data_IF_727120700156
#
_entry.id   IF_727120700156
#
_cell.length_a   1.000
_cell.length_b   1.000
_cell.length_c   1.000
_cell.angle_alpha   90.00
_cell.angle_beta   90.00
_cell.angle_gamma   90.00
#
_symmetry.space_group_name_H-M   'P 1'
#
loop_
_entity.id
_entity.type
_entity.pdbx_description
1 polymer ?
#
# COMPACT_ATOMS: atom_id res chain seq x y z
N UNK A 1 36.51 -9.68 -6.47
CA UNK A 1 35.00 -9.02 -6.58
C UNK A 1 34.66 -7.97 -5.95
N UNK A 2 34.31 -7.16 -7.15
CA UNK A 2 34.29 -5.95 -6.97
C UNK A 2 32.95 -5.31 -6.38
N UNK A 3 33.08 -4.78 -5.29
CA UNK A 3 31.84 -4.37 -4.67
C UNK A 3 30.99 -3.47 -5.67
N UNK A 4 29.61 -3.96 -6.25
CA UNK A 4 28.43 -3.71 -6.63
C UNK A 4 28.05 -2.19 -5.83
N UNK A 5 28.31 -1.12 -6.62
CA UNK A 5 27.68 0.28 -5.93
C UNK A 5 25.83 -0.25 -6.23
N UNK A 6 25.31 -0.52 -4.99
CA UNK A 6 24.00 -0.61 -4.97
C UNK A 6 23.07 0.71 -5.53
N UNK A 7 22.16 0.68 -5.85
CA UNK A 7 21.49 2.28 -5.71
C UNK A 7 20.40 2.07 -5.04
N UNK A 8 19.91 0.98 -4.91
CA UNK A 8 18.90 0.93 -3.27
C UNK A 8 19.36 1.69 -2.75
N UNK A 9 20.30 1.64 -1.61
CA UNK A 9 20.59 2.24 -0.40
C UNK A 9 20.67 3.49 -0.50
N UNK A 10 20.75 4.43 -1.84
CA UNK A 10 20.99 5.91 -1.59
C UNK A 10 19.56 6.08 -2.02
N UNK A 11 18.47 5.38 -2.79
CA UNK A 11 17.69 5.41 -2.95
C UNK A 11 16.34 5.42 -2.08
N UNK A 12 16.71 5.45 -1.10
CA UNK A 12 16.20 4.80 0.52
C UNK A 12 16.97 5.47 1.43
N UNK A 13 17.90 6.36 1.40
CA UNK A 13 18.30 7.37 1.80
C UNK A 13 17.67 8.73 2.07
N UNK A 14 17.17 8.78 0.35
CA UNK A 14 16.43 9.87 0.06
C UNK A 14 15.23 9.67 0.67
N UNK A 15 14.29 8.45 0.54
CA UNK A 15 12.84 8.28 0.65
C UNK A 15 13.02 8.22 2.46
N UNK A 16 13.88 8.13 3.05
CA UNK A 16 13.72 8.10 4.21
C UNK A 16 14.23 9.61 5.11
N UNK A 17 14.98 10.54 4.14
CA UNK A 17 15.04 11.55 4.23
C UNK A 17 14.16 12.71 4.42
N UNK A 18 12.88 12.30 3.59
CA UNK A 18 11.14 12.72 3.44
C UNK A 18 10.47 12.73 4.66
N UNK A 19 10.87 11.42 4.97
CA UNK A 19 9.99 11.26 6.51
C UNK A 19 10.72 11.98 7.89
N UNK A 20 11.98 12.26 7.72
CA UNK A 20 12.74 12.31 8.71
C UNK A 20 12.14 14.38 9.20
N UNK A 21 12.04 14.83 7.59
CA UNK A 21 12.08 16.23 7.34
C UNK A 21 10.75 16.55 7.98
N UNK A 22 9.85 15.68 7.05
CA UNK A 22 8.43 15.99 7.50
C UNK A 22 7.92 15.40 9.40
N UNK A 23 8.82 15.10 9.94
CA UNK A 23 8.92 15.25 11.71
C UNK A 23 8.63 13.48 11.76
N UNK A 24 8.52 12.38 11.19
CA UNK A 24 8.30 11.61 11.35
C UNK A 24 9.43 10.82 12.08
N UNK A 25 9.46 9.84 12.91
CA UNK A 25 10.67 8.70 13.72
C UNK A 25 10.44 7.33 13.21
N UNK A 26 11.21 6.69 12.89
CA UNK A 26 11.40 5.18 12.61
C UNK A 26 10.88 4.33 14.23
N UNK A 27 10.00 3.50 14.59
CA UNK A 27 9.99 2.80 15.93
C UNK A 27 9.19 1.15 15.00
N UNK A 28 9.54 0.82 16.09
CA UNK A 28 9.04 -0.64 16.64
C UNK A 28 7.95 -1.10 17.46
N UNK A 29 6.37 -2.21 17.60
CA UNK A 29 6.31 -2.59 18.62
C UNK A 29 5.74 -3.89 18.19
N UNK A 30 6.47 -4.67 19.34
CA UNK A 30 5.75 -6.41 18.90
C UNK A 30 4.18 -6.39 19.47
N UNK A 31 3.67 -7.22 18.80
CA UNK A 31 2.19 -7.09 19.07
C UNK A 31 1.99 -8.79 18.86
N UNK A 32 0.15 -9.21 19.43
CA UNK A 32 0.02 -10.67 19.25
C UNK A 32 -0.06 -10.49 17.64
N UNK A 33 0.12 -11.76 17.11
CA UNK A 33 -0.34 -12.26 15.58
C UNK A 33 -1.43 -12.81 15.65
N UNK A 34 -2.13 -12.37 15.04
CA UNK A 34 -3.67 -12.19 14.53
C UNK A 34 -3.95 -14.22 14.35
N UNK A 35 -3.29 -14.32 13.21
CA UNK A 35 -3.82 -16.00 13.22
C UNK A 35 -2.59 -16.69 13.70
N UNK A 36 -1.75 -16.33 14.46
CA UNK A 36 -1.05 -17.24 15.38
C UNK A 36 -1.60 -17.77 16.76
N UNK A 37 -0.78 -19.37 16.93
CA UNK A 37 -1.14 -20.14 18.44
C UNK A 37 -1.09 -18.84 19.01
N UNK A 38 -1.47 -19.05 20.73
CA UNK A 38 -1.49 -18.72 21.58
C UNK A 38 0.82 -18.32 21.85
N UNK A 39 0.96 -16.96 22.23
CA UNK A 39 1.82 -16.46 22.27
C UNK A 39 2.72 -15.85 20.94
N UNK A 40 2.50 -16.66 19.62
CA UNK A 40 2.34 -16.06 18.69
C UNK A 40 2.49 -14.60 18.57
N UNK A 41 4.00 -13.67 17.98
CA UNK A 41 3.72 -12.29 17.97
C UNK A 41 4.66 -12.31 16.94
N UNK A 42 3.94 -10.64 16.41
CA UNK A 42 5.00 -10.03 14.95
C UNK A 42 5.09 -8.26 15.90
N UNK A 43 6.73 -8.21 15.25
CA UNK A 43 6.94 -6.91 15.29
C UNK A 43 6.65 -5.86 14.11
N UNK A 44 5.89 -4.98 14.54
CA UNK A 44 5.91 -3.52 13.39
C UNK A 44 6.38 -2.93 13.42
N UNK A 45 6.92 -2.59 12.24
CA UNK A 45 7.81 -1.38 11.88
C UNK A 45 6.75 -0.56 11.20
N UNK A 46 7.28 1.29 11.87
CA UNK A 46 6.07 1.79 11.40
C UNK A 46 7.17 3.21 11.19
N UNK A 47 6.79 4.64 11.08
CA UNK A 47 6.95 5.80 11.30
C UNK A 47 5.90 6.54 11.59
N UNK A 48 6.11 7.57 12.63
CA UNK A 48 4.95 8.30 13.42
C UNK A 48 6.01 9.51 13.83
N UNK A 49 5.08 10.26 14.07
CA UNK A 49 5.55 12.01 14.81
C UNK A 49 5.92 11.34 16.38
N UNK A 50 6.57 11.53 17.27
CA UNK A 50 6.82 11.49 18.28
C UNK A 50 5.95 11.76 19.75
N UNK A 51 5.35 10.81 20.28
CA UNK A 51 4.58 10.91 21.60
C UNK A 51 3.10 10.82 21.19
N UNK A 52 2.31 11.58 21.39
CA UNK A 52 0.83 11.69 21.58
C UNK A 52 0.18 12.28 20.42
N UNK A 53 -0.67 11.97 19.75
CA UNK A 53 -1.35 12.68 18.52
C UNK A 53 -1.79 13.71 18.80
N UNK A 54 -1.01 15.35 18.61
CA UNK A 54 -1.81 16.85 18.35
C UNK A 54 -2.48 17.00 17.53
N UNK A 55 -2.64 16.53 15.91
CA UNK A 55 -3.38 16.27 15.35
C UNK A 55 -4.17 15.57 14.68
N UNK A 56 -4.70 15.33 14.35
CA UNK A 56 -6.39 13.92 13.40
C UNK A 56 -5.33 13.05 12.90
N UNK A 57 -5.91 11.73 13.60
CA UNK A 57 -4.53 10.46 12.84
C UNK A 57 -5.08 10.48 11.59
N UNK A 58 -3.79 10.03 10.98
CA UNK A 58 -3.81 9.48 9.77
C UNK A 58 -2.89 8.55 9.21
N UNK A 59 -3.47 6.87 9.09
CA UNK A 59 -2.47 5.65 8.64
C UNK A 59 -2.53 6.03 7.48
N UNK A 60 -1.24 5.47 6.44
CA UNK A 60 -0.91 5.22 5.26
C UNK A 60 -0.39 3.69 4.92
N UNK A 61 -1.32 3.15 4.15
CA UNK A 61 -0.96 1.85 4.61
C UNK A 61 -0.79 1.63 2.55
N UNK A 62 0.64 1.31 2.63
CA UNK A 62 1.37 0.61 1.34
C UNK A 62 0.93 0.00 0.65
N UNK A 63 1.30 -0.14 -0.51
CA UNK A 63 0.75 -1.33 -1.80
C UNK A 63 1.67 -2.66 -1.66
N UNK A 64 1.42 -3.97 -2.37
CA UNK A 64 2.58 -4.29 -3.05
C UNK A 64 3.75 -3.77 -3.22
N UNK A 65 5.15 -3.77 -2.57
CA UNK A 65 6.22 -3.23 -3.08
C UNK A 65 6.97 -3.18 -1.82
N UNK A 66 8.55 -2.85 -1.66
CA UNK A 66 9.30 -3.64 -0.35
C UNK A 66 9.20 -2.71 0.60
N UNK A 67 8.96 -1.42 0.62
CA UNK A 67 8.83 -0.17 1.67
C UNK A 67 7.67 0.83 1.53
N UNK A 68 7.14 0.95 2.81
CA UNK A 68 5.96 2.01 2.87
C UNK A 68 6.86 3.39 2.08
N UNK A 69 8.09 3.30 3.40
CA UNK A 69 8.80 4.88 2.50
C UNK A 69 8.76 5.31 1.25
N UNK A 70 9.18 4.09 0.76
CA UNK A 70 9.56 4.69 -1.09
C UNK A 70 7.99 5.17 -2.16
N UNK A 71 6.65 4.26 -1.19
CA UNK A 71 5.31 4.45 -1.80
C UNK A 71 4.88 5.83 -1.61
N UNK A 72 4.98 6.50 0.15
CA UNK A 72 4.43 7.64 0.81
C UNK A 72 5.22 8.76 0.86
N UNK A 73 6.21 8.75 0.01
CA UNK A 73 7.77 9.87 0.49
C UNK A 73 7.15 11.63 0.03
N UNK A 74 6.10 11.19 -1.40
CA UNK A 74 5.83 12.46 -1.90
C UNK A 74 4.62 12.93 -0.75
N UNK A 75 4.10 12.28 -0.33
CA UNK A 75 2.97 12.35 0.49
C UNK A 75 2.93 12.92 2.42
N UNK A 76 3.84 12.47 3.00
CA UNK A 76 4.30 12.95 3.60
C UNK A 76 4.58 14.50 4.58
N UNK A 77 5.79 14.64 3.70
CA UNK A 77 5.37 16.47 4.11
C UNK A 77 4.51 17.25 3.71
N UNK A 78 3.42 17.15 2.87
CA UNK A 78 2.23 17.65 3.02
C UNK A 78 1.33 17.01 4.20
N UNK A 79 1.12 15.98 4.14
CA UNK A 79 0.32 15.49 5.00
C UNK A 79 0.76 15.26 6.55
N UNK A 80 1.69 15.65 7.31
CA UNK A 80 2.23 15.85 8.57
C UNK A 80 1.48 17.76 8.74
N UNK A 81 1.69 18.00 8.33
CA UNK A 81 1.11 19.67 8.34
C UNK A 81 -0.27 19.97 8.99
N UNK A 82 -0.92 18.60 8.21
CA UNK A 82 -2.14 18.56 8.82
C UNK A 82 -3.22 17.32 10.06
N UNK A 83 -2.07 16.39 10.05
CA UNK A 83 -2.23 15.14 10.05
C UNK A 83 -1.38 14.43 11.41
N UNK A 84 -1.57 14.09 12.10
CA UNK A 84 -0.56 12.86 12.77
C UNK A 84 -0.32 11.90 11.80
N UNK A 85 0.78 11.72 10.95
CA UNK A 85 0.95 10.53 10.49
C UNK A 85 1.52 9.70 10.59
N UNK A 86 0.67 8.24 10.51
CA UNK A 86 1.61 6.70 10.89
C UNK A 86 1.18 6.08 9.35
N UNK A 87 2.54 5.76 9.50
CA UNK A 87 2.94 4.94 7.96
C UNK A 87 3.86 3.67 8.70
N UNK A 88 3.16 2.36 8.88
CA UNK A 88 3.19 1.22 9.24
C UNK A 88 3.81 0.48 8.17
N UNK A 89 4.46 -0.55 7.88
CA UNK A 89 5.33 -1.54 7.01
C UNK A 89 4.11 -2.55 7.61
N UNK A 90 3.85 -2.90 6.17
CA UNK A 90 2.90 -4.15 6.38
C UNK A 90 3.69 -5.90 6.64
N UNK A 91 2.71 -6.56 7.19
CA UNK A 91 3.63 -7.90 8.06
C UNK A 91 3.94 -8.41 6.56
N UNK A 92 5.55 -8.84 6.46
CA UNK A 92 6.24 -9.34 5.23
C UNK A 92 7.13 -7.99 4.61
N UNK A 93 6.46 -7.06 4.96
CA UNK A 93 6.81 -5.66 4.06
C UNK A 93 8.30 -5.11 4.86
N UNK A 94 8.79 -4.14 4.41
CA UNK A 94 10.24 -3.44 4.60
C UNK A 94 10.98 -3.80 6.06
N UNK A 95 10.45 -3.52 7.70
CA UNK A 95 11.25 -3.54 8.74
C UNK A 95 9.86 -4.67 9.56
N UNK A 96 8.71 -4.81 8.72
CA UNK A 96 7.96 -5.81 9.91
C UNK A 96 7.71 -7.18 10.10
N UNK A 97 7.66 -7.93 10.66
CA UNK A 97 8.20 -9.30 10.26
C UNK A 97 7.32 -9.86 11.52
N UNK A 98 6.48 -11.12 11.22
CA UNK A 98 5.72 -12.46 11.61
C UNK A 98 6.30 -13.28 11.70
N UNK A 99 5.31 -14.71 12.38
CA UNK A 99 6.47 -16.38 12.60
C UNK A 99 6.49 -16.68 11.13
N UNK A 100 7.25 -17.55 11.00
CA UNK A 100 8.23 -17.89 10.12
C UNK A 100 6.52 -18.82 9.15
N UNK A 101 6.54 -19.20 8.05
CA UNK A 101 5.73 -19.52 7.47
C UNK A 101 5.49 -21.25 7.45
N UNK A 102 6.83 -21.66 8.15
CA UNK A 102 6.74 -22.52 8.60
C UNK A 102 5.73 -22.86 9.79
N UNK A 103 5.33 -21.90 10.70
CA UNK A 103 4.58 -21.85 11.68
C UNK A 103 3.33 -20.93 11.96
N UNK A 104 2.77 -20.15 10.85
CA UNK A 104 1.74 -19.82 10.16
C UNK A 104 1.16 -19.53 9.10
N UNK A 105 -0.12 -19.52 9.39
CA UNK A 105 -0.59 -19.53 7.43
C UNK A 105 0.12 -17.71 6.79
N UNK A 106 -0.41 -18.01 5.62
CA UNK A 106 0.05 -16.84 4.84
C UNK A 106 -0.68 -15.49 5.65
N UNK A 107 -0.32 -14.53 5.51
CA UNK A 107 -1.32 -13.28 6.01
C UNK A 107 -2.43 -12.56 5.00
N UNK A 108 -3.27 -12.97 5.23
CA UNK A 108 -4.62 -12.14 4.30
C UNK A 108 -4.63 -10.98 4.45
N UNK A 109 -5.51 -10.04 3.75
CA UNK A 109 -5.91 -8.68 4.07
C UNK A 109 -6.33 -8.44 5.11
N UNK A 110 -7.19 -9.50 5.74
CA UNK A 110 -7.91 -9.49 7.22
C UNK A 110 -6.77 -9.50 8.51
N UNK A 111 -5.83 -10.30 8.18
CA UNK A 111 -4.48 -10.59 8.95
C UNK A 111 -4.29 -9.01 9.34
N UNK A 112 -3.40 -8.79 8.06
CA UNK A 112 -2.89 -7.11 7.85
C UNK A 112 -3.82 -6.28 8.64
N UNK A 113 -5.03 -6.51 8.61
CA UNK A 113 -6.15 -5.21 9.02
C UNK A 113 -6.15 -4.93 10.32
N UNK A 114 -6.40 -6.62 10.64
CA UNK A 114 -6.36 -6.77 12.02
C UNK A 114 -5.20 -6.10 12.96
N UNK A 115 -3.73 -6.72 12.44
CA UNK A 115 -2.46 -6.35 12.84
C UNK A 115 -2.34 -4.65 12.84
N UNK A 116 -3.24 -3.89 11.91
CA UNK A 116 -2.83 -2.69 11.68
C UNK A 116 -3.99 -2.09 13.09
N UNK A 117 -5.14 -2.11 13.51
CA UNK A 117 -5.96 -1.84 14.02
C UNK A 117 -4.92 -2.36 15.54
N UNK A 118 -4.45 -3.49 15.95
CA UNK A 118 -3.71 -3.45 17.33
C UNK A 118 -2.36 -2.98 17.34
N UNK A 119 -2.25 -2.17 15.67
CA UNK A 119 -0.92 -1.58 16.08
C UNK A 119 -1.94 -0.29 16.55
N UNK A 120 -2.83 0.85 15.86
CA UNK A 120 -3.35 1.80 16.71
C UNK A 120 -3.76 1.57 17.67
N UNK A 121 -3.97 0.84 18.61
CA UNK A 121 -3.92 0.56 20.19
C UNK A 121 -2.91 0.66 21.18
N UNK A 122 -1.87 0.29 20.13
CA UNK A 122 -0.80 0.06 21.20
C UNK A 122 0.12 1.33 20.95
N UNK A 123 -0.15 2.55 19.98
CA UNK A 123 0.27 3.67 19.88
C UNK A 123 -0.11 4.56 21.33
N UNK A 124 1.39 5.16 21.88
CA UNK A 124 0.49 6.63 22.68
C UNK A 124 -0.35 7.47 22.45
N UNK A 125 -1.91 7.49 23.43
CA UNK A 125 -2.73 8.01 23.08
C UNK A 125 -3.39 7.97 21.84
N UNK A 126 -3.69 6.83 21.17
CA UNK A 126 -4.32 5.96 20.23
C UNK A 126 -5.31 5.70 20.33
N UNK A 127 -5.17 4.89 21.75
CA UNK A 127 -6.56 4.52 22.42
C UNK A 127 -8.35 4.66 21.67
N UNK A 128 -8.66 4.38 20.98
CA UNK A 128 -10.74 4.59 21.30
C UNK A 128 -10.44 5.82 20.21
N UNK A 129 -9.17 6.32 19.74
CA UNK A 129 -9.25 7.65 18.68
C UNK A 129 -9.80 7.05 17.62
N UNK A 130 -10.99 8.12 16.30
CA UNK A 130 -10.41 7.64 15.22
C UNK A 130 -9.82 8.67 14.20
N UNK A 131 -9.26 7.30 13.21
CA UNK A 131 -8.18 7.30 12.92
C UNK A 131 -8.87 7.43 11.12
N UNK A 132 -8.33 8.76 10.46
CA UNK A 132 -8.69 8.27 8.69
C UNK A 132 -7.64 7.44 8.33
N UNK A 133 -7.89 6.94 6.97
CA UNK A 133 -7.03 5.92 6.71
C UNK A 133 -6.86 6.12 4.89
N UNK A 134 -5.62 5.88 4.56
CA UNK A 134 -5.26 5.60 2.94
C UNK A 134 -4.43 4.34 2.93
N UNK A 135 -5.15 3.90 1.80
CA UNK A 135 -4.31 3.21 1.25
C UNK A 135 -4.15 3.00 -0.21
N UNK A 136 -3.39 2.31 -0.85
CA UNK A 136 -2.89 2.19 -2.32
C UNK A 136 -2.78 0.86 -3.16
N UNK A 137 -2.85 0.02 -3.56
CA UNK A 137 -3.24 -1.03 -4.45
C UNK A 137 -3.60 -1.85 -3.51
N UNK A 138 -2.66 -3.18 -3.31
CA UNK A 138 -2.33 -4.25 -2.12
C UNK A 138 -3.41 -3.66 -0.40
N UNK A 139 -2.73 -2.17 -0.48
CA UNK A 139 -3.14 -1.64 0.77
C UNK A 139 -4.57 -1.01 0.96
N UNK A 140 -5.02 -0.34 -0.14
CA UNK A 140 -5.98 -0.23 -0.42
C UNK A 140 -7.19 -1.10 0.11
N UNK A 141 -7.07 -3.04 -0.49
CA UNK A 141 -7.61 -4.25 0.22
C UNK A 141 -7.42 -3.92 1.55
N UNK A 142 -6.32 -3.86 1.87
CA UNK A 142 -6.29 -3.59 3.76
C UNK A 142 -6.84 -2.62 4.40
N UNK A 143 -7.15 -1.53 4.11
CA UNK A 143 -7.84 -0.89 4.38
C UNK A 143 -9.30 -0.79 4.00
N UNK A 144 -9.67 -1.15 2.98
CA UNK A 144 -11.19 -1.72 2.92
C UNK A 144 -11.51 -2.39 4.19
N UNK A 145 -10.62 -3.66 4.53
CA UNK A 145 -10.80 -4.55 5.45
C UNK A 145 -10.72 -3.77 6.85
N UNK A 146 -9.63 -3.17 7.06
CA UNK A 146 -9.99 -2.20 8.36
C UNK A 146 -11.00 -1.66 8.75
N UNK A 147 -11.47 -0.64 7.54
CA UNK A 147 -12.74 0.16 7.45
C UNK A 147 -13.68 -0.61 7.89
N UNK A 148 -14.08 -1.90 7.18
CA UNK A 148 -15.00 -2.79 7.78
C UNK A 148 -15.58 -3.27 8.41
N UNK A 149 -13.86 -3.86 9.23
CA UNK A 149 -13.97 -4.73 10.73
C UNK A 149 -13.77 -3.69 11.93
N UNK A 150 -13.36 -2.46 11.78
CA UNK A 150 -13.66 -1.55 13.05
C UNK A 150 -14.32 -0.63 12.70
N UNK A 151 -15.56 -0.40 11.71
CA UNK A 151 -16.54 0.63 11.89
C UNK A 151 -16.26 2.31 11.66
N UNK A 152 -17.09 2.74 11.40
CA UNK A 152 -16.80 4.06 11.69
C UNK A 152 -16.59 4.77 12.85
N UNK A 153 -16.80 4.22 13.80
CA UNK A 153 -16.19 4.81 15.26
C UNK A 153 -15.00 5.01 15.39
N UNK A 154 -13.71 3.48 14.80
CA UNK A 154 -12.95 3.62 15.40
C UNK A 154 -11.89 4.29 13.72
N UNK A 155 -12.58 3.61 12.44
CA UNK A 155 -11.51 4.00 11.25
C UNK A 155 -12.93 5.36 10.26
N UNK A 156 -12.39 6.83 10.39
CA UNK A 156 -12.90 7.75 9.86
C UNK A 156 -12.92 7.82 8.11
N UNK A 157 -12.47 8.44 7.75
CA UNK A 157 -12.89 9.29 6.06
C UNK A 157 -12.20 7.71 5.90
N UNK A 158 -12.30 7.46 4.56
CA UNK A 158 -11.04 6.00 3.73
C UNK A 158 -10.92 6.91 2.52
N UNK A 159 -9.55 6.53 1.97
CA UNK A 159 -9.21 6.94 0.78
C UNK A 159 -8.53 5.43 0.27
N UNK A 160 -9.00 5.17 -0.74
CA UNK A 160 -8.87 3.87 -1.48
C UNK A 160 -8.02 4.33 -2.65
N UNK A 161 -6.49 3.83 -3.00
CA UNK A 161 -6.23 4.12 -4.54
C UNK A 161 -5.91 3.32 -5.44
N UNK A 162 -6.07 3.17 -6.65
CA UNK A 162 -5.37 2.02 -7.56
C UNK A 162 -5.61 0.79 -6.90
N UNK A 163 -6.80 0.37 -6.17
CA UNK A 163 -7.20 -1.14 -5.50
C UNK A 163 -8.39 -1.58 -6.78
N UNK A 164 -8.59 -2.50 -7.17
CA UNK A 164 -9.67 -3.44 -7.66
C UNK A 164 -10.37 -4.04 -6.47
N UNK A 165 -11.08 -3.88 -5.76
CA UNK A 165 -12.07 -4.30 -4.71
C UNK A 165 -12.35 -5.64 -5.44
N UNK A 166 -12.73 -5.50 -6.83
CA UNK A 166 -13.48 -6.64 -7.02
C UNK A 166 -12.98 -7.24 -8.19
N UNK A 167 -11.81 -7.33 -7.78
CA UNK A 167 -10.95 -8.30 -8.71
C UNK A 167 -11.78 -9.59 -8.88
N UNK A 168 -11.74 -10.38 -9.55
CA UNK A 168 -11.59 -11.42 -10.20
C UNK A 168 -10.34 -12.22 -11.13
N UNK A 169 -10.67 -13.71 -10.85
CA UNK A 169 -9.67 -14.16 -11.89
C UNK A 169 -9.59 -14.17 -13.47
N UNK A 170 -10.43 -13.55 -13.57
CA UNK A 170 -10.81 -13.18 -15.04
C UNK A 170 -9.88 -11.57 -14.94
N UNK A 171 -9.26 -10.64 -13.86
CA UNK A 171 -8.97 -9.84 -14.28
C UNK A 171 -7.24 -10.42 -14.62
N UNK A 172 -7.18 -11.44 -14.31
CA UNK A 172 -5.18 -12.05 -14.48
C UNK A 172 -5.41 -12.12 -15.68
N UNK A 173 -6.45 -13.12 -16.31
CA UNK A 173 -6.30 -13.23 -17.95
C UNK A 173 -6.56 -11.54 -18.11
N UNK A 174 -7.03 -10.87 -18.39
CA UNK A 174 -6.59 -9.66 -18.83
C UNK A 174 -5.27 -9.11 -18.25
N UNK A 175 -5.14 -8.63 -17.38
CA UNK A 175 -3.29 -8.28 -17.12
C UNK A 175 -2.67 -9.12 -18.15
N UNK A 176 -2.53 -10.26 -17.73
CA UNK A 176 -1.59 -11.05 -18.86
C UNK A 176 -1.82 -10.59 -20.32
N UNK A 177 -2.98 -11.14 -21.26
CA UNK A 177 -3.14 -10.12 -22.46
C UNK A 177 -2.78 -8.41 -22.67
N UNK A 178 -2.47 -7.37 -21.39
CA UNK A 178 -2.42 -6.59 -21.41
C UNK A 178 -0.78 -6.76 -21.56
N UNK A 179 -0.23 -7.75 -20.62
CA UNK A 179 1.38 -7.84 -20.85
C UNK A 179 1.96 -8.17 -21.99
N UNK A 180 1.07 -9.08 -22.83
CA UNK A 180 1.68 -9.41 -24.20
C UNK A 180 2.30 -11.14 -24.05
N UNK A 181 2.75 -11.57 -25.19
CA UNK A 181 3.17 -12.55 -24.98
C UNK A 181 4.61 -13.24 -24.20
N UNK A 182 4.78 -14.29 -23.85
CA UNK A 182 5.77 -14.77 -22.89
C UNK A 182 5.70 -14.65 -21.33
N UNK A 183 4.51 -14.41 -21.18
CA UNK A 183 3.96 -14.19 -19.76
C UNK A 183 2.90 -15.58 -19.56
N UNK A 184 3.31 -16.49 -18.27
CA UNK A 184 2.30 -17.18 -17.90
C UNK A 184 1.60 -17.23 -16.74
N UNK A 185 1.90 -16.53 -15.68
CA UNK A 185 1.24 -15.93 -15.04
C UNK A 185 1.65 -14.53 -14.03
N UNK A 186 0.52 -13.88 -13.82
CA UNK A 186 0.53 -12.73 -12.61
C UNK A 186 1.95 -12.50 -12.23
N UNK A 187 2.49 -13.43 -11.22
CA UNK A 187 3.03 -13.31 -10.82
C UNK A 187 4.70 -12.75 -11.00
N UNK A 188 4.56 -13.97 -12.01
CA UNK A 188 6.14 -13.47 -12.92
C UNK A 188 6.35 -12.19 -13.29
N UNK A 189 5.48 -11.26 -13.40
CA UNK A 189 5.82 -9.83 -13.32
C UNK A 189 5.82 -9.34 -12.01
N UNK A 190 4.45 -9.79 -11.55
CA UNK A 190 4.65 -8.56 -9.93
C UNK A 190 6.08 -9.17 -9.04
N UNK A 191 6.35 -10.09 -9.30
CA UNK A 191 7.52 -10.66 -8.36
C UNK A 191 9.08 -10.84 -9.30
N UNK A 192 9.53 -9.75 -10.03
CA UNK A 192 10.31 -10.13 -10.90
C UNK A 192 11.78 -10.72 -10.70
N UNK A 193 11.97 -11.78 -11.44
CA UNK A 193 13.42 -12.40 -10.92
C UNK A 193 14.35 -12.17 -12.02
N UNK A 194 13.86 -11.42 -13.40
CA UNK A 194 14.98 -10.40 -14.45
C UNK A 194 14.50 -8.88 -14.76
N UNK A 195 15.43 -8.89 -15.39
CA UNK A 195 15.31 -7.19 -15.88
C UNK A 195 13.83 -6.95 -16.97
N UNK A 196 13.79 -8.12 -17.87
CA UNK A 196 13.08 -8.40 -18.78
C UNK A 196 10.98 -7.83 -17.91
N UNK A 197 11.04 -8.56 -16.93
CA UNK A 197 9.87 -8.61 -15.65
C UNK A 197 9.72 -7.42 -14.97
N UNK A 198 10.85 -6.65 -14.55
CA UNK A 198 10.74 -5.91 -13.61
C UNK A 198 10.72 -4.42 -15.02
N UNK A 199 11.37 -4.29 -16.69
CA UNK A 199 10.76 -3.37 -17.48
C UNK A 199 8.87 -3.70 -17.74
N UNK A 200 8.42 -4.70 -17.52
CA UNK A 200 7.30 -4.90 -18.39
C UNK A 200 6.29 -4.30 -16.58
N UNK A 201 6.64 -5.03 -15.39
CA UNK A 201 6.17 -3.79 -14.89
C UNK A 201 6.09 -2.33 -14.43
N UNK A 202 7.05 -2.06 -15.24
CA UNK A 202 7.21 -0.77 -14.90
C UNK A 202 6.30 0.05 -16.00
N UNK A 203 6.28 -0.37 -17.18
CA UNK A 203 5.39 -0.41 -18.18
C UNK A 203 3.96 -0.16 -17.95
N UNK A 204 4.09 -1.47 -17.11
CA UNK A 204 2.25 -1.50 -16.87
C UNK A 204 1.55 -0.77 -15.81
N UNK A 205 2.69 0.29 -14.93
CA UNK A 205 2.35 0.47 -14.00
C UNK A 205 2.74 1.77 -13.63
N UNK A 206 3.09 2.40 -15.00
CA UNK A 206 3.38 3.87 -15.36
C UNK A 206 2.91 4.40 -16.26
N UNK A 207 2.15 5.91 -16.55
CA UNK A 207 1.94 6.46 -17.78
C UNK A 207 3.01 6.82 -18.58
N UNK A 208 4.40 6.83 -18.08
CA UNK A 208 5.42 6.70 -18.60
C UNK A 208 7.15 6.68 -17.59
N UNK A 209 6.97 5.36 -18.58
CA UNK A 209 7.68 4.21 -17.99
C UNK A 209 9.48 4.88 -18.61
N UNK A 210 10.38 4.89 -17.16
CA UNK A 210 11.52 5.09 -17.98
C UNK A 210 12.26 4.24 -19.01
N UNK A 211 12.47 5.19 -19.53
CA UNK A 211 13.16 4.53 -21.17
C UNK A 211 14.35 3.85 -21.02
N UNK A 212 14.37 2.49 -21.70
CA UNK A 212 15.66 1.73 -21.22
C UNK A 212 17.28 2.39 -21.42
N UNK A 213 17.22 3.43 -21.62
CA UNK A 213 18.68 3.84 -21.15
C UNK A 213 18.95 4.37 -19.99
N UNK A 214 17.92 4.91 -19.22
CA UNK A 214 18.02 4.92 -17.83
C UNK A 214 17.59 3.68 -16.87
N UNK A 215 17.53 3.10 -17.63
CA UNK A 215 17.21 1.21 -16.62
C UNK A 215 17.83 0.08 -17.15
N UNK A 216 19.27 0.60 -17.34
CA UNK A 216 20.29 -0.54 -17.51
C UNK A 216 19.70 -1.88 -16.48
N UNK A 217 20.12 -2.90 -17.47
CA UNK A 217 20.16 -4.23 -16.99
C UNK A 217 21.07 -3.90 -15.70
N UNK A 218 21.96 -3.93 -15.40
CA UNK A 218 22.82 -4.20 -14.22
C UNK A 218 22.48 -3.42 -12.86
N UNK A 219 21.60 -2.61 -13.31
CA UNK A 219 20.94 -1.21 -12.44
C UNK A 219 19.18 -2.25 -12.38
N UNK A 220 18.95 -3.03 -12.72
CA UNK A 220 17.28 -3.43 -12.58
C UNK A 220 17.54 -4.99 -11.65
N UNK A 221 18.88 -5.31 -12.07
CA UNK A 221 19.59 -6.57 -11.47
C UNK A 221 19.89 -6.52 -10.15
N UNK A 222 20.32 -5.20 -9.79
CA UNK A 222 20.21 -4.87 -8.24
C UNK A 222 19.13 -4.53 -7.66
N UNK A 223 18.24 -3.87 -8.46
CA UNK A 223 16.50 -3.38 -7.65
C UNK A 223 16.06 -5.01 -7.32
N UNK A 224 16.10 -5.90 -8.77
CA UNK A 224 15.62 -7.25 -8.35
C UNK A 224 16.24 -7.86 -7.06
N UNK A 225 17.87 -7.98 -7.30
CA UNK A 225 18.64 -8.85 -5.62
C UNK A 225 17.97 -8.09 -4.71
N UNK A 226 17.74 -7.20 -4.64
CA UNK A 226 17.81 -6.24 -3.12
C UNK A 226 16.26 -6.44 -2.82
N UNK A 227 15.37 -6.23 -3.49
CA UNK A 227 13.77 -5.78 -3.49
C UNK A 227 13.14 -7.40 -3.46
N UNK A 228 13.33 -7.92 -4.21
CA UNK A 228 12.99 -9.27 -4.52
C UNK A 228 13.29 -10.50 -4.36
N UNK A 229 14.61 -10.65 -4.93
CA UNK A 229 15.23 -12.14 -4.75
C UNK A 229 15.43 -12.61 -2.87
N UNK A 230 16.66 -11.54 -2.49
CA UNK A 230 16.61 -11.30 -0.76
C UNK A 230 15.36 -11.90 0.04
N UNK A 231 13.94 -11.34 -0.48
CA UNK A 231 12.54 -11.09 0.24
C UNK A 231 11.81 -12.40 -0.34
N UNK A 232 12.25 -13.60 -1.51
CA UNK A 232 11.17 -14.12 -2.68
C UNK A 232 10.37 -15.11 -1.78
N UNK A 233 11.17 -15.53 -1.03
CA UNK A 233 9.99 -16.63 0.18
C UNK A 233 9.08 -16.04 0.55
N UNK A 234 9.53 -14.67 1.28
CA UNK A 234 8.38 -14.39 2.12
C UNK A 234 7.40 -13.40 1.13
N UNK A 235 7.97 -12.90 -0.19
CA UNK A 235 6.66 -12.47 -1.32
C UNK A 235 5.62 -13.48 -1.96
N UNK A 236 6.27 -14.43 -2.00
CA UNK A 236 5.35 -15.83 -2.68
C UNK A 236 4.59 -15.88 -1.53
N UNK A 237 5.10 -16.10 -0.19
CA UNK A 237 4.08 -16.55 1.11
C UNK A 237 2.93 -15.40 0.84
N UNK A 238 3.25 -14.22 1.08
CA UNK A 238 2.22 -13.23 1.52
C UNK A 238 1.69 -13.13 -0.25
N UNK A 239 1.90 -13.28 -1.43
CA UNK A 239 0.71 -13.57 -2.49
C UNK A 239 -0.24 -14.89 -2.02
N UNK A 240 0.08 -16.01 -1.42
CA UNK A 240 -0.71 -16.92 -1.15
C UNK A 240 -2.12 -16.92 -0.47
N UNK A 241 -0.98 -15.05 0.67
CA UNK A 241 -2.37 -15.22 1.93
C UNK A 241 -3.51 -13.83 1.27
N UNK A 242 -3.48 -13.47 -0.37
CA UNK A 242 -4.03 -12.41 -0.17
C UNK A 242 -5.45 -13.35 -1.14
N UNK A 243 -6.45 -12.63 -0.80
CA UNK A 243 -8.23 -13.54 -0.61
C UNK A 243 -8.81 -12.53 -1.78
N UNK A 244 -8.46 -11.88 -2.34
CA UNK A 244 -9.26 -10.64 -3.49
C UNK A 244 -9.27 -11.00 -4.40
N UNK A 245 -10.65 -11.50 -5.05
CA UNK A 245 -10.55 -12.31 -6.49
C UNK A 245 -11.24 -13.48 -5.64
N UNK A 246 -10.94 -14.10 -4.64
CA UNK A 246 -11.73 -15.30 -4.67
C UNK A 246 -12.87 -15.25 -3.34
N UNK A 247 -13.69 -15.98 -3.26
CA UNK A 247 -14.84 -16.12 -2.26
C UNK A 247 -15.05 -15.41 -0.36
N UNK A 248 -13.57 -15.47 -0.69
CA UNK A 248 -13.24 -14.90 1.01
C UNK A 248 -13.23 -13.57 1.22
N UNK A 249 -13.10 -12.79 0.26
CA UNK A 249 -13.05 -11.50 -0.16
C UNK A 249 -14.37 -10.63 -0.81
N UNK A 250 -15.40 -10.79 0.24
CA UNK A 250 -16.40 -9.95 -0.03
C UNK A 250 -16.53 -8.63 0.01
N UNK A 251 -16.53 -8.04 -1.15
CA UNK A 251 -17.52 -6.31 -0.98
C UNK A 251 -18.63 -5.90 -0.87
N UNK A 252 -18.66 -5.52 0.40
CA UNK A 252 -19.91 -4.88 0.96
C UNK A 252 -20.00 -3.33 1.40
N UNK A 253 -20.46 -2.18 1.24
CA UNK A 253 -20.84 -0.71 1.48
C UNK A 253 -19.94 -0.58 3.35
N UNK A 254 -19.36 0.29 3.38
CA UNK A 254 -18.99 0.98 4.52
C UNK A 254 -19.61 2.08 4.61
N UNK A 255 -19.67 1.91 6.05
CA UNK A 255 -20.28 3.52 6.88
C UNK A 255 -19.78 4.66 6.28
N UNK A 256 -18.05 4.70 6.42
CA UNK A 256 -17.04 5.62 6.03
C UNK A 256 -17.75 6.65 4.86
N UNK A 257 -17.16 8.05 5.35
CA UNK A 257 -16.99 8.40 3.91
C UNK A 257 -15.53 8.37 2.51
N UNK A 258 -16.09 7.51 1.83
CA UNK A 258 -15.02 6.85 0.89
C UNK A 258 -14.48 8.25 -0.55
N UNK A 259 -13.39 8.10 -0.75
CA UNK A 259 -12.45 8.55 -1.85
C UNK A 259 -11.64 7.63 -2.80
N UNK A 260 -12.68 7.51 -3.72
CA UNK A 260 -11.75 6.49 -4.95
C UNK A 260 -10.36 7.43 -5.81
N UNK A 261 -9.14 7.45 -5.34
CA UNK A 261 -8.77 7.83 -6.23
C UNK A 261 -7.90 6.68 -7.21
N UNK A 262 -7.97 7.23 -8.79
CA UNK A 262 -7.30 5.98 -9.84
C UNK A 262 -6.25 7.05 -10.98
N UNK A 263 -5.39 6.27 -11.13
CA UNK A 263 -5.07 6.69 -13.03
C UNK A 263 -5.38 6.57 -13.89
N UNK A 264 -5.86 7.29 -14.89
CA UNK A 264 -6.47 7.17 -16.00
C UNK A 264 -5.37 5.99 -17.40
N UNK A 265 -4.33 6.05 -16.93
CA UNK A 265 -3.53 5.07 -17.39
C UNK A 265 -2.78 3.76 -16.57
N UNK A 266 -4.01 3.44 -16.19
CA UNK A 266 -3.40 2.22 -15.15
C UNK A 266 -3.87 0.60 -15.99
N UNK A 267 -2.34 0.20 -16.03
CA UNK A 267 -2.52 -1.05 -17.02
C UNK A 267 -2.56 -2.21 -16.03
N UNK A 268 -2.60 -2.21 -14.61
CA UNK A 268 -2.87 -3.15 -13.49
C UNK A 268 -4.14 -3.94 -13.18
N UNK A 269 -4.50 -2.23 -12.83
CA UNK A 269 -6.12 -2.39 -12.56
C UNK A 269 -6.76 -0.89 -13.75
N UNK A 270 -7.04 -1.25 -14.64
CA UNK A 270 -7.95 -0.38 -15.77
C UNK A 270 -8.96 0.34 -15.14
N UNK A 271 -8.86 1.68 -15.23
CA UNK A 271 -9.70 2.61 -15.14
C UNK A 271 -11.45 2.34 -14.94
N UNK A 272 -11.82 1.38 -15.58
CA UNK A 272 -13.06 0.58 -15.46
C UNK A 272 -13.63 0.10 -14.40
N UNK A 273 -12.53 -0.54 -13.40
CA UNK A 273 -12.42 -1.28 -12.45
C UNK A 273 -12.76 -0.18 -10.75
N UNK A 274 -12.14 1.13 -11.61
CA UNK A 274 -12.33 2.42 -10.70
C UNK A 274 -14.19 2.78 -10.23
N UNK A 275 -14.58 2.56 -11.50
CA UNK A 275 -16.34 2.75 -11.34
C UNK A 275 -17.00 1.72 -10.92
N UNK A 276 -16.78 0.63 -10.86
CA UNK A 276 -16.92 -1.00 -10.48
C UNK A 276 -17.25 -0.79 -9.25
N UNK A 277 -15.62 -0.44 -8.73
CA UNK A 277 -15.68 -0.30 -7.11
C UNK A 277 -16.60 0.54 -6.39
N UNK A 278 -16.86 2.18 -6.97
CA UNK A 278 -17.44 3.23 -6.77
C UNK A 278 -19.29 2.94 -6.62
N UNK A 279 -19.85 1.97 -7.54
CA UNK A 279 -20.71 1.26 -7.66
C UNK A 279 -21.23 0.84 -6.23
N UNK A 280 -20.20 -0.19 -6.16
CA UNK A 280 -20.59 -1.34 -5.20
C UNK A 280 -20.45 -0.69 -3.68
N UNK A 281 -19.75 0.39 -3.38
CA UNK A 281 -19.90 1.13 -2.00
C UNK A 281 -21.19 2.33 -2.05
N UNK A 282 -21.83 1.40 -2.64
CA UNK A 282 -23.32 2.55 -2.86
C UNK A 282 -23.20 3.63 -3.46
N UNK A 283 -22.41 3.93 -4.32
CA UNK A 283 -21.94 5.54 -5.21
C UNK A 283 -21.85 6.64 -4.44
N UNK A 284 -21.94 6.33 -3.08
CA UNK A 284 -21.86 7.33 -2.61
C UNK A 284 -20.15 7.87 -2.38
N UNK A 285 -18.85 6.68 -2.83
CA UNK A 285 -17.83 7.24 -2.83
C UNK A 285 -17.40 8.02 -3.84
N UNK A 286 -16.74 9.33 -3.49
CA UNK A 286 -16.30 10.07 -4.41
C UNK A 286 -15.16 9.37 -5.31
N UNK A 287 -15.50 9.53 -6.49
CA UNK A 287 -14.06 9.08 -7.60
C UNK A 287 -12.94 10.44 -8.05
N UNK A 288 -12.21 10.50 -8.32
CA UNK A 288 -11.19 11.70 -8.68
C UNK A 288 -10.35 10.43 -9.77
N UNK A 289 -10.21 10.90 -10.69
CA UNK A 289 -9.32 10.71 -11.79
C UNK A 289 -8.44 11.22 -12.16
N UNK A 290 -7.16 11.21 -11.83
CA UNK A 290 -5.81 11.67 -11.90
C UNK A 290 -5.29 11.03 -13.70
N UNK A 291 -5.61 12.49 -14.53
CA UNK A 291 -4.88 12.61 -15.88
C UNK A 291 -3.57 12.26 -15.72
N UNK A 292 -3.43 11.32 -16.93
CA UNK A 292 -1.93 11.27 -17.49
C UNK A 292 -0.69 10.48 -16.13
N UNK A 293 -1.19 9.43 -15.37
CA UNK A 293 -0.99 8.96 -14.53
C UNK A 293 -1.31 7.11 -14.56
N UNK A 294 -0.64 6.26 -14.53
CA UNK A 294 -0.71 4.73 -13.89
C UNK A 294 -1.22 4.37 -12.58
N UNK A 295 -0.55 3.39 -12.33
CA UNK A 295 -1.14 2.73 -11.08
C UNK A 295 -0.63 3.71 -9.83
N UNK A 296 0.60 4.16 -9.82
CA UNK A 296 1.16 4.68 -8.77
C UNK A 296 0.80 6.45 -9.07
N UNK A 297 -0.21 6.87 -8.76
CA UNK A 297 -0.62 8.33 -9.26
C UNK A 297 -0.10 9.38 -8.03
N UNK A 298 0.10 8.60 -6.71
CA UNK A 298 0.69 9.47 -5.84
C UNK A 298 2.33 9.49 -5.93
N UNK A 299 2.99 8.93 -6.76
CA UNK A 299 4.09 8.82 -7.58
C UNK A 299 4.51 9.74 -8.58
N UNK A 300 3.32 9.63 -9.37
CA UNK A 300 3.93 9.76 -11.28
C UNK A 300 2.88 11.53 -10.92
N UNK A 301 1.94 11.77 -9.98
CA UNK A 301 1.69 13.34 -10.00
C UNK A 301 1.34 13.87 -8.38
N UNK A 302 2.16 13.57 -7.71
CA UNK A 302 2.22 13.74 -6.17
C UNK A 302 1.02 15.20 -6.04
N UNK A 303 1.61 16.43 -6.57
CA UNK A 303 0.77 17.71 -6.01
C UNK A 303 -0.20 17.71 -6.60
N UNK A 304 -1.22 16.86 -7.74
CA UNK A 304 -2.56 16.71 -7.51
C UNK A 304 -3.08 15.65 -7.23
N UNK A 305 -2.57 14.64 -6.24
CA UNK A 305 -2.81 13.12 -5.57
C UNK A 305 -2.91 13.76 -3.98
N UNK A 306 -1.97 14.71 -3.40
CA UNK A 306 -1.97 15.51 -2.21
C UNK A 306 -2.94 16.49 -2.43
N UNK A 307 -3.44 17.29 -2.89
CA UNK A 307 -4.34 18.23 -3.26
C UNK A 307 -5.89 17.55 -2.92
N UNK A 308 -5.76 16.41 -3.98
CA UNK A 308 -7.06 15.85 -4.28
C UNK A 308 -7.52 14.84 -2.61
N UNK A 309 -6.59 14.27 -1.64
CA UNK A 309 -6.58 13.79 -0.48
C UNK A 309 -7.01 14.81 0.24
N UNK A 310 -5.96 16.01 0.44
CA UNK A 310 -5.88 16.58 1.25
C UNK A 310 -7.67 17.41 1.38
N UNK A 311 -8.20 17.62 0.58
CA UNK A 311 -9.25 18.75 0.30
C UNK A 311 -10.80 17.64 0.63
N UNK A 312 -10.47 16.14 0.32
CA UNK A 312 -11.38 15.49 1.18
C UNK A 312 -11.09 15.06 2.47
N UNK A 313 -10.02 14.67 2.93
CA UNK A 313 -9.61 14.01 4.42
C UNK A 313 -10.35 15.60 5.43
N UNK A 314 -9.55 16.75 4.76
CA UNK A 314 -10.08 18.02 5.50
C UNK A 314 -11.51 18.62 5.54
N UNK A 315 -12.24 18.55 4.73
CA UNK A 315 -13.79 18.29 4.61
C UNK A 315 -14.36 17.46 5.28
N UNK A 316 -14.20 16.12 5.21
CA UNK A 316 -14.53 15.22 6.35
C UNK A 316 -14.70 15.54 7.72
N UNK A 317 -13.13 16.04 7.96
CA UNK A 317 -13.13 16.28 9.45
C UNK A 317 -13.51 17.27 9.61
N UNK A 318 -13.95 18.05 8.79
CA UNK A 318 -14.90 19.51 9.59
C UNK A 318 -16.41 19.19 9.50
N UNK A 319 -16.99 18.24 8.46
CA UNK A 319 -17.95 17.96 8.91
C UNK A 319 -18.55 17.18 10.41
N UNK A 320 -17.36 16.84 10.55
CA UNK A 320 -17.45 15.71 12.19
C UNK A 320 -17.04 16.70 13.46
N UNK A 321 -16.51 17.61 13.43
CA UNK A 321 -16.35 18.50 14.60
C UNK A 321 -17.63 19.28 14.75
#
# INVERSE_FOLDING_TARGET
MGASLSLVPVLDYFARREFLAAGLRPSAVTLPYPDGGAGATCTVHYWAPPGEPRLPPLLLVHGFGPRATWQWRCQVGPLSRHFHVIVPDLLGFGGTTYPSHAAAPPPSEATQAATLAALLDALPGMEGKRVAAAGTSYGGFVTYWLARAAGSGRVGPVVIASSDLLKTAADDRGFLKRAGEGWSSVDEILLPAEPAAMRKLLELASYRPPPRPMTPDFMLRDFIQKLFTENRERLVHLLKGITVGTDKFEVTPISQDVLIVWGDHDQLFPLEKAFAVQRSLNGSARLEVIKKTGHAPQLEDPARFNKVMLDFLLAAHKSQA
#
